data_IF_207006634055
#
_entry.id   IF_207006634055
#
_cell.length_a   1.000
_cell.length_b   1.000
_cell.length_c   1.000
_cell.angle_alpha   90.00
_cell.angle_beta   90.00
_cell.angle_gamma   90.00
#
_symmetry.space_group_name_H-M   'P 1'
#
loop_
_entity.id
_entity.type
_entity.pdbx_description
1 polymer ?
#
# COMPACT_ATOMS: atom_id res chain seq x y z
N UNK A 1 -50.50 25.63 43.12
CA UNK A 1 -51.55 26.56 43.01
C UNK A 1 -51.96 27.16 41.41
N UNK A 2 -53.02 26.34 41.17
CA UNK A 2 -53.25 26.82 39.17
C UNK A 2 -54.24 27.78 39.40
N UNK A 3 -54.26 28.57 38.54
CA UNK A 3 -54.66 29.67 38.57
C UNK A 3 -55.41 30.04 37.12
N UNK A 4 -56.91 29.39 36.72
CA UNK A 4 -57.81 29.97 35.66
C UNK A 4 -57.48 29.51 34.31
N UNK A 5 -58.89 29.54 33.58
CA UNK A 5 -59.68 28.33 32.42
C UNK A 5 -59.90 30.06 31.80
N UNK A 6 -59.82 29.91 30.27
CA UNK A 6 -60.74 30.11 29.24
C UNK A 6 -60.83 31.81 29.04
N UNK A 7 -61.99 31.77 27.74
CA UNK A 7 -61.95 31.30 26.99
C UNK A 7 -61.85 32.74 25.32
N UNK A 8 -62.15 32.33 24.04
CA UNK A 8 -62.69 32.54 23.00
C UNK A 8 -62.86 33.84 22.51
N UNK A 9 -62.90 33.52 20.90
CA UNK A 9 -63.01 34.22 19.61
C UNK A 9 -62.93 36.02 19.52
N UNK A 10 -63.00 36.79 18.47
CA UNK A 10 -63.11 36.40 17.32
C UNK A 10 -62.64 37.40 15.69
N UNK A 11 -62.25 37.49 14.72
CA UNK A 11 -62.31 37.86 13.66
C UNK A 11 -61.93 39.39 13.16
N UNK A 12 -61.22 38.94 12.28
CA UNK A 12 -61.07 39.82 10.50
C UNK A 12 -60.42 40.47 10.80
N UNK A 13 -60.11 41.21 9.42
CA UNK A 13 -59.33 42.40 8.84
C UNK A 13 -57.95 42.19 9.13
N UNK A 14 -57.04 41.59 7.89
CA UNK A 14 -56.77 42.36 6.16
C UNK A 14 -55.27 43.09 6.53
N UNK A 15 -54.54 43.28 5.74
CA UNK A 15 -53.00 44.28 5.60
C UNK A 15 -52.05 43.06 5.62
N UNK A 16 -51.41 42.71 4.74
CA UNK A 16 -50.94 43.23 3.86
C UNK A 16 -49.46 43.81 4.25
N UNK A 17 -48.27 42.82 4.28
CA UNK A 17 -46.66 43.08 4.69
C UNK A 17 -45.93 41.91 3.86
N UNK A 18 -45.41 42.38 2.64
CA UNK A 18 -44.76 41.94 1.65
C UNK A 18 -43.03 41.68 2.51
N UNK A 19 -42.77 40.64 2.82
CA UNK A 19 -41.46 40.90 3.15
C UNK A 19 -40.52 39.27 3.06
N UNK A 20 -39.42 39.67 2.11
CA UNK A 20 -38.90 38.34 1.40
C UNK A 20 -39.12 37.11 2.79
N UNK A 21 -39.13 35.85 1.63
CA UNK A 21 -38.41 34.61 2.14
C UNK A 21 -37.22 34.09 0.63
N UNK A 22 -36.15 33.93 1.57
CA UNK A 22 -35.10 33.25 1.06
C UNK A 22 -35.95 31.74 0.76
N UNK A 23 -35.70 30.87 -0.22
CA UNK A 23 -34.74 29.69 0.12
C UNK A 23 -34.33 29.01 -1.27
N UNK A 24 -33.51 29.86 -1.70
CA UNK A 24 -32.76 28.98 -2.58
C UNK A 24 -31.10 28.28 -2.44
N UNK A 25 -31.15 27.22 -1.70
CA UNK A 25 -29.84 26.37 -1.68
C UNK A 25 -29.80 24.90 -0.68
N UNK A 26 -30.85 24.27 -1.76
CA UNK A 26 -30.49 22.38 -1.10
C UNK A 26 -28.81 22.16 -0.65
N UNK A 27 -28.78 22.19 0.07
CA UNK A 27 -26.92 21.90 0.77
C UNK A 27 -26.96 20.52 0.62
N UNK A 28 -26.50 19.99 -0.74
CA UNK A 28 -26.16 18.64 -0.80
C UNK A 28 -25.39 18.16 0.33
N UNK A 29 -25.35 17.75 1.52
CA UNK A 29 -24.73 17.10 2.57
C UNK A 29 -23.40 15.84 2.06
N UNK A 30 -22.91 15.78 1.15
CA UNK A 30 -22.03 14.72 1.09
C UNK A 30 -21.23 14.26 2.19
N UNK A 31 -21.83 13.27 3.47
CA UNK A 31 -21.20 13.22 4.17
C UNK A 31 -19.99 11.88 3.99
N UNK A 32 -18.80 12.46 3.85
CA UNK A 32 -17.36 11.80 3.90
C UNK A 32 -17.20 10.70 4.50
N UNK A 33 -17.22 9.34 3.76
CA UNK A 33 -17.30 8.23 5.00
C UNK A 33 -15.83 8.39 4.95
N UNK A 34 -15.38 8.50 6.08
CA UNK A 34 -14.16 7.64 6.23
C UNK A 34 -13.81 6.08 6.35
N UNK A 35 -12.90 6.15 5.11
CA UNK A 35 -12.28 4.45 5.47
C UNK A 35 -11.21 4.78 4.98
N UNK A 36 -9.78 4.52 5.75
CA UNK A 36 -8.72 4.61 5.67
C UNK A 36 -7.96 3.90 4.39
N UNK A 37 -7.89 4.02 3.21
CA UNK A 37 -7.20 3.85 2.33
C UNK A 37 -5.98 5.20 1.41
N UNK A 38 -5.11 4.77 2.21
CA UNK A 38 -3.82 5.91 1.50
C UNK A 38 -3.92 5.89 0.14
N UNK A 39 -4.58 6.56 -0.37
CA UNK A 39 -4.86 6.79 -1.80
C UNK A 39 -3.51 7.61 -2.46
N UNK A 40 -2.16 6.95 -2.52
CA UNK A 40 -0.77 7.72 -2.75
C UNK A 40 -1.21 8.83 -3.99
N UNK A 41 -1.14 10.29 -3.52
CA UNK A 41 -0.76 11.06 -4.99
C UNK A 41 0.33 10.75 -5.54
N UNK A 42 0.20 10.15 -7.24
CA UNK A 42 0.92 10.22 -8.02
C UNK A 42 1.86 11.12 -8.29
N UNK A 43 3.02 11.73 -7.18
CA UNK A 43 4.02 13.12 -7.38
C UNK A 43 5.32 12.16 -6.64
N UNK A 44 6.50 12.27 -7.54
CA UNK A 44 7.04 11.33 -8.29
C UNK A 44 7.91 10.93 -8.14
N UNK A 45 7.85 9.96 -7.04
CA UNK A 45 9.14 8.82 -6.46
C UNK A 45 8.41 7.79 -5.96
N UNK A 46 9.52 6.69 -5.70
CA UNK A 46 9.69 5.49 -5.08
C UNK A 46 9.81 4.39 -5.59
N UNK A 47 9.48 3.34 -5.52
CA UNK A 47 9.83 2.43 -6.07
C UNK A 47 8.81 1.95 -7.17
N UNK A 48 8.88 0.90 -8.12
CA UNK A 48 7.87 0.37 -9.40
C UNK A 48 8.89 -1.32 -9.84
N UNK A 49 8.19 -1.96 -10.02
CA UNK A 49 8.99 -3.16 -10.28
C UNK A 49 8.28 -4.61 -10.68
N UNK A 50 8.86 -5.50 -11.03
CA UNK A 50 8.32 -6.96 -11.55
C UNK A 50 8.41 -7.81 -10.03
N UNK A 51 7.49 -8.58 -9.64
CA UNK A 51 7.84 -9.97 -9.43
C UNK A 51 8.19 -10.85 -9.99
N UNK A 52 8.84 -12.05 -10.20
CA UNK A 52 9.02 -13.29 -11.28
C UNK A 52 8.91 -14.39 -10.12
N UNK A 53 8.61 -15.53 -10.02
CA UNK A 53 8.67 -16.31 -9.96
C UNK A 53 9.86 -17.68 -10.37
N UNK A 54 10.32 -18.17 -10.21
CA UNK A 54 11.63 -19.38 -10.80
C UNK A 54 11.60 -20.65 -9.82
N UNK A 55 11.46 -21.49 -10.70
CA UNK A 55 11.30 -22.84 -10.04
C UNK A 55 11.86 -24.24 -11.12
N UNK A 56 12.19 -25.48 -10.14
CA UNK A 56 12.67 -26.41 -11.62
C UNK A 56 14.28 -26.30 -11.88
N UNK A 57 14.69 -26.83 -12.42
CA UNK A 57 16.15 -27.10 -13.04
C UNK A 57 16.47 -25.99 -13.77
N UNK A 58 17.30 -24.95 -13.55
CA UNK A 58 17.82 -23.84 -13.98
C UNK A 58 19.02 -23.91 -14.49
N UNK A 59 19.95 -24.81 -14.12
CA UNK A 59 20.99 -25.26 -14.58
C UNK A 59 21.83 -24.72 -16.06
N UNK A 60 22.62 -24.05 -16.28
CA UNK A 60 22.82 -23.40 -17.86
C UNK A 60 23.52 -24.88 -18.40
N UNK A 61 23.24 -24.95 -19.73
CA UNK A 61 23.90 -26.03 -20.81
C UNK A 61 23.95 -25.43 -21.91
N UNK A 62 24.88 -26.07 -22.72
CA UNK A 62 25.08 -25.41 -24.09
C UNK A 62 24.07 -25.37 -25.26
N UNK A 63 23.03 -25.95 -25.08
CA UNK A 63 21.40 -26.31 -25.74
C UNK A 63 20.50 -25.61 -24.74
N UNK A 64 20.72 -25.43 -23.74
CA UNK A 64 19.64 -25.25 -23.10
C UNK A 64 18.91 -23.79 -22.43
N UNK A 65 18.22 -23.22 -22.99
CA UNK A 65 17.70 -22.08 -23.15
C UNK A 65 17.15 -21.93 -21.15
N UNK A 66 17.57 -21.42 -20.60
CA UNK A 66 17.19 -20.69 -18.85
C UNK A 66 16.01 -20.20 -19.61
N UNK A 67 14.74 -20.87 -18.99
CA UNK A 67 13.18 -20.12 -18.79
C UNK A 67 13.50 -18.80 -18.09
N UNK A 68 12.52 -17.43 -18.67
CA UNK A 68 12.07 -16.75 -17.79
C UNK A 68 11.20 -16.74 -16.79
N UNK A 69 11.69 -16.05 -15.37
CA UNK A 69 10.74 -16.53 -14.10
C UNK A 69 9.01 -15.90 -14.67
N UNK A 70 8.49 -16.82 -14.26
CA UNK A 70 6.62 -16.61 -14.71
C UNK A 70 6.13 -15.09 -13.49
N UNK A 71 5.81 -14.35 -14.40
CA UNK A 71 4.73 -13.17 -13.31
C UNK A 71 3.64 -13.49 -12.12
N UNK A 72 4.13 -13.10 -11.21
CA UNK A 72 2.96 -13.49 -9.85
C UNK A 72 2.74 -12.39 -9.11
N UNK A 73 1.51 -12.45 -8.83
CA UNK A 73 0.87 -12.23 -7.51
C UNK A 73 1.71 -12.25 -6.42
N UNK A 74 1.92 -11.52 -5.75
CA UNK A 74 2.56 -11.28 -4.02
C UNK A 74 2.51 -10.36 -3.00
N UNK A 75 2.16 -10.35 -2.16
CA UNK A 75 2.32 -9.18 -1.29
C UNK A 75 3.85 -8.87 -1.04
N UNK A 76 4.42 -7.85 -0.89
CA UNK A 76 5.85 -7.50 -0.79
C UNK A 76 5.43 -6.08 0.64
N UNK A 77 6.68 -6.79 1.45
CA UNK A 77 6.49 -5.83 2.66
C UNK A 77 7.63 -5.01 2.52
N UNK A 78 7.74 -3.53 2.78
CA UNK A 78 8.76 -2.70 2.80
C UNK A 78 8.82 -2.28 4.66
N UNK A 79 10.37 -2.75 4.95
CA UNK A 79 10.62 -2.18 6.05
C UNK A 79 11.85 -1.04 6.08
N UNK A 80 12.06 -0.45 7.09
CA UNK A 80 12.94 0.66 7.30
C UNK A 80 14.61 -0.30 6.72
N UNK A 81 15.79 0.07 6.65
CA UNK A 81 16.99 -0.80 5.83
C UNK A 81 17.53 -2.10 6.93
N UNK A 82 16.99 -3.04 7.21
CA UNK A 82 17.07 -4.02 7.75
C UNK A 82 18.58 -4.91 7.47
N UNK A 83 19.33 -5.07 8.15
CA UNK A 83 20.05 -5.74 8.42
C UNK A 83 20.03 -7.32 9.13
N UNK A 84 20.83 -8.59 8.53
CA UNK A 84 20.39 -9.87 9.14
C UNK A 84 20.52 -9.66 10.15
N UNK A 85 21.40 -9.17 11.32
CA UNK A 85 21.60 -9.06 12.62
C UNK A 85 19.93 -9.19 13.09
N UNK A 86 19.14 -8.32 12.35
CA UNK A 86 17.89 -7.52 12.82
C UNK A 86 16.68 -8.62 12.70
N UNK A 87 17.05 -9.71 12.38
CA UNK A 87 16.22 -10.86 11.57
C UNK A 87 16.61 -12.31 11.81
N UNK A 88 15.55 -12.97 12.48
CA UNK A 88 15.83 -14.29 12.72
C UNK A 88 16.04 -15.30 10.73
N UNK A 89 16.86 -16.38 10.93
CA UNK A 89 16.65 -16.84 9.58
C UNK A 89 17.03 -18.18 9.69
N UNK A 90 15.77 -19.31 8.59
CA UNK A 90 15.98 -20.73 9.50
C UNK A 90 16.63 -21.01 8.02
N UNK A 91 17.58 -20.28 7.27
CA UNK A 91 17.91 -20.75 6.23
C UNK A 91 17.35 -20.68 4.71
N UNK A 92 15.94 -20.25 4.57
CA UNK A 92 15.12 -19.71 3.43
C UNK A 92 14.36 -18.74 3.95
N UNK A 93 13.74 -18.46 4.61
CA UNK A 93 12.67 -17.55 4.95
C UNK A 93 13.52 -16.85 6.57
N UNK A 94 12.86 -15.23 6.24
CA UNK A 94 13.30 -14.93 7.50
C UNK A 94 11.91 -14.75 8.51
N UNK A 95 12.26 -13.91 9.51
CA UNK A 95 11.06 -13.79 10.57
C UNK A 95 11.61 -13.04 11.50
N UNK A 96 10.77 -12.54 12.66
CA UNK A 96 11.46 -11.63 13.68
C UNK A 96 11.79 -10.32 13.33
N UNK A 97 11.14 -9.80 12.39
CA UNK A 97 12.15 -8.61 11.60
C UNK A 97 11.86 -7.04 13.16
N UNK A 98 12.85 -7.13 13.28
CA UNK A 98 12.99 -6.00 14.16
C UNK A 98 12.97 -4.43 14.01
N UNK A 99 13.13 -4.38 12.76
CA UNK A 99 12.67 -2.90 12.15
C UNK A 99 11.32 -2.63 11.82
N UNK A 100 11.15 -1.26 11.72
CA UNK A 100 9.62 -1.39 11.51
C UNK A 100 9.46 -1.08 9.92
N UNK A 101 8.09 -1.94 10.03
CA UNK A 101 7.35 -1.97 9.07
C UNK A 101 7.17 -0.48 8.22
N UNK A 102 7.09 -0.23 7.47
CA UNK A 102 6.52 1.11 6.48
C UNK A 102 5.42 1.14 5.51
N UNK A 103 5.47 0.48 5.13
CA UNK A 103 4.27 0.27 3.90
C UNK A 103 4.26 -1.81 3.76
N UNK A 104 3.27 -1.67 3.00
CA UNK A 104 2.50 -3.35 2.26
C UNK A 104 2.47 -2.69 0.92
N UNK A 105 2.42 -3.62 0.06
CA UNK A 105 2.09 -3.78 -1.35
C UNK A 105 1.71 -5.11 -2.11
N UNK A 106 1.02 -5.11 -2.81
CA UNK A 106 0.67 -6.29 -3.67
C UNK A 106 1.10 -6.02 -4.93
N UNK A 107 1.48 -6.98 -6.03
CA UNK A 107 1.80 -7.32 -6.61
C UNK A 107 0.53 -7.77 -8.07
N UNK A 108 0.32 -7.24 -9.51
CA UNK A 108 -1.13 -7.61 -9.91
C UNK A 108 -0.36 -8.80 -10.46
N UNK A 109 -1.35 -9.27 -11.24
CA UNK A 109 -0.93 -10.89 -12.32
C UNK A 109 -0.05 -10.96 -13.13
N UNK A 110 0.70 -9.94 -13.78
CA UNK A 110 1.46 -9.49 -14.32
C UNK A 110 2.31 -9.17 -13.77
N UNK A 111 2.59 -9.56 -12.33
CA UNK A 111 4.32 -9.17 -11.16
C UNK A 111 4.44 -8.17 -11.18
N UNK A 112 3.22 -6.74 -11.51
CA UNK A 112 4.01 -5.79 -11.60
C UNK A 112 3.28 -4.83 -10.45
N UNK A 113 3.89 -3.32 -9.70
CA UNK A 113 3.76 -2.65 -8.29
C UNK A 113 4.55 -2.21 -9.13
N UNK A 114 3.86 -0.69 -7.97
CA UNK A 114 4.69 0.45 -7.93
C UNK A 114 3.75 1.10 -6.57
N UNK A 115 4.79 1.77 -6.03
CA UNK A 115 4.40 2.56 -4.93
C UNK A 115 5.44 3.85 -4.49
N UNK A 116 4.72 5.02 -4.10
CA UNK A 116 5.15 5.84 -3.57
C UNK A 116 5.68 6.17 -1.91
N UNK A 117 7.20 6.35 -2.00
CA UNK A 117 7.87 6.33 -0.79
C UNK A 117 8.93 7.48 -0.62
N UNK A 118 9.12 7.65 0.17
CA UNK A 118 10.17 9.19 0.66
C UNK A 118 11.43 8.52 0.55
N UNK A 119 12.09 9.11 0.38
CA UNK A 119 13.78 9.53 0.62
C UNK A 119 14.30 8.50 1.06
N UNK A 120 14.83 7.58 0.61
CA UNK A 120 15.57 7.08 2.17
C UNK A 120 15.93 5.48 1.35
N UNK A 121 16.68 4.68 2.28
CA UNK A 121 16.45 3.05 2.08
C UNK A 121 16.31 2.61 2.84
N UNK A 122 15.62 1.85 2.13
CA UNK A 122 14.14 0.36 2.78
C UNK A 122 14.67 -0.79 2.46
N UNK A 123 14.25 -1.72 3.16
CA UNK A 123 14.51 -3.25 2.77
C UNK A 123 12.97 -4.13 2.55
N UNK A 124 13.50 -5.23 1.04
CA UNK A 124 11.97 -5.47 0.66
C UNK A 124 11.90 -7.04 0.96
N UNK A 125 10.90 -7.40 1.63
CA UNK A 125 10.70 -8.70 1.99
C UNK A 125 9.27 -9.37 1.22
N UNK A 126 9.14 -10.56 0.17
CA UNK A 126 7.71 -10.97 -0.61
C UNK A 126 7.56 -11.77 0.91
N UNK A 127 6.31 -11.56 1.56
CA UNK A 127 5.29 -12.55 1.93
C UNK A 127 4.90 -13.61 1.78
N UNK A 128 5.76 -15.06 1.88
CA UNK A 128 5.26 -16.34 1.65
C UNK A 128 4.29 -16.93 3.05
N UNK A 129 4.11 -18.29 2.84
CA UNK A 129 3.03 -18.64 3.51
C UNK A 129 4.04 -19.07 5.18
N UNK A 130 5.32 -19.55 4.39
CA UNK A 130 6.23 -20.37 5.52
C UNK A 130 7.14 -18.74 6.37
N UNK A 131 6.97 -18.08 5.58
CA UNK A 131 7.81 -16.50 6.32
C UNK A 131 8.47 -15.49 5.07
N UNK A 132 9.10 -15.01 5.64
CA UNK A 132 9.05 -13.69 4.82
C UNK A 132 10.63 -13.96 3.44
N UNK A 133 10.32 -14.04 2.28
CA UNK A 133 12.06 -14.21 1.52
C UNK A 133 12.29 -13.04 0.54
N UNK A 134 13.40 -13.70 0.92
CA UNK A 134 14.58 -12.42 0.46
C UNK A 134 15.77 -12.70 0.02
N UNK A 135 16.40 -12.37 -1.61
CA UNK A 135 17.93 -12.84 -1.77
C UNK A 135 18.78 -12.23 -2.24
N UNK A 136 18.53 -10.91 -2.15
CA UNK A 136 19.73 -10.53 -2.59
C UNK A 136 20.08 -9.28 -1.39
N UNK A 137 21.18 -9.01 -1.00
CA UNK A 137 22.42 -8.34 -0.12
C UNK A 137 23.03 -7.52 -0.64
N UNK A 138 23.80 -6.13 0.08
CA UNK A 138 24.68 -5.06 -0.16
C UNK A 138 26.26 -5.63 -0.05
N UNK A 139 26.75 -6.58 0.23
CA UNK A 139 27.82 -7.33 1.12
C UNK A 139 27.68 -6.32 1.91
N UNK A 140 27.43 -5.53 2.71
CA UNK A 140 27.07 -5.02 4.49
C UNK A 140 26.17 -6.28 5.26
N UNK A 141 25.52 -6.77 4.29
CA UNK A 141 24.44 -7.76 5.18
C UNK A 141 23.30 -6.73 5.29
N UNK A 142 22.78 -5.95 4.24
CA UNK A 142 21.33 -5.68 4.53
C UNK A 142 20.60 -6.26 3.60
N UNK A 143 19.44 -6.58 3.90
CA UNK A 143 18.50 -8.03 3.24
C UNK A 143 17.69 -6.87 2.17
N UNK A 144 17.65 -7.22 0.70
CA UNK A 144 17.31 -6.62 -0.30
C UNK A 144 16.70 -5.17 -0.32
N UNK A 145 18.04 -4.37 -0.13
CA UNK A 145 18.23 -3.11 0.15
C UNK A 145 17.66 -2.20 -1.29
N UNK A 146 17.08 -1.39 -1.13
CA UNK A 146 16.32 -0.86 -1.48
C UNK A 146 16.69 1.11 -1.66
N UNK A 147 17.39 2.18 -2.52
CA UNK A 147 17.29 3.43 -2.39
C UNK A 147 16.33 3.87 -2.83
N UNK A 148 15.54 4.43 -2.81
CA UNK A 148 14.57 5.72 -3.32
C UNK A 148 15.12 7.15 -3.24
N UNK A 149 15.13 8.18 -4.35
CA UNK A 149 15.96 9.54 -4.45
C UNK A 149 14.72 10.35 -4.99
N UNK A 150 15.04 11.90 -4.60
CA UNK A 150 13.95 12.40 -5.04
C UNK A 150 13.62 12.77 -6.59
N UNK A 151 11.89 12.31 -6.64
CA UNK A 151 11.66 12.79 -7.78
C UNK A 151 11.72 11.39 -8.70
N UNK A 152 12.32 10.06 -8.05
CA UNK A 152 12.44 9.23 -9.35
C UNK A 152 11.70 7.92 -8.55
N UNK A 153 11.56 7.26 -9.65
CA UNK A 153 10.95 5.46 -9.61
C UNK A 153 12.16 4.60 -9.52
N UNK A 154 12.79 3.70 -8.48
CA UNK A 154 13.54 3.00 -8.95
C UNK A 154 13.16 1.79 -9.25
N UNK A 155 13.54 1.58 -10.29
CA UNK A 155 13.05 0.34 -10.89
C UNK A 155 13.67 -0.80 -10.50
N UNK A 156 13.08 -1.89 -10.18
CA UNK A 156 13.62 -3.30 -9.40
C UNK A 156 13.15 -4.87 -10.35
N UNK A 157 13.66 -5.69 -10.29
CA UNK A 157 12.67 -6.81 -10.27
C UNK A 157 13.12 -7.74 -9.06
N UNK A 158 11.97 -8.48 -8.31
CA UNK A 158 12.42 -9.27 -7.77
C UNK A 158 12.40 -10.48 -7.60
N UNK A 159 13.04 -11.70 -7.94
CA UNK A 159 13.40 -13.11 -8.38
C UNK A 159 12.95 -13.89 -7.23
N UNK A 160 11.86 -14.39 -7.17
CA UNK A 160 11.76 -15.58 -5.91
C UNK A 160 11.84 -16.98 -6.78
N UNK A 161 13.35 -17.05 -6.31
CA UNK A 161 13.73 -18.66 -6.50
C UNK A 161 14.13 -19.43 -5.92
N UNK A 162 13.60 -19.81 -4.41
CA UNK A 162 13.86 -20.78 -3.43
C UNK A 162 13.49 -22.48 -3.84
N UNK A 163 12.81 -22.17 -5.06
CA UNK A 163 12.36 -23.84 -5.87
C UNK A 163 13.13 -23.94 -6.71
N UNK A 164 13.89 -22.76 -7.04
CA UNK A 164 15.18 -22.91 -8.30
C UNK A 164 16.74 -24.09 -7.90
N UNK A 165 16.44 -24.51 -8.61
CA UNK A 165 18.48 -25.22 -8.66
C UNK A 165 18.94 -24.34 -9.96
N UNK A 166 20.35 -23.98 -9.75
CA UNK A 166 20.97 -23.27 -10.59
C UNK A 166 22.49 -23.73 -10.72
#
# INVERSE_FOLDING_TARGET
MKINKFPVLASKVIIIALLLFCFSGCKKSRLKSGSDSQVATEQGQGISGKVLWFEGNLMPGPDKKIPGGKPIEKEILIYELTNRNQTDFDGQFFSNIKTQLISQIKSDEKGQFKISLPIGNFSLFVKEKEGLFANSFDGNGNINPIGVKEGEFTLLTIKIDYKAAY
#
